data_IF_208422639853
#
_entry.id   IF_208422639853
#
_cell.length_a   1.000
_cell.length_b   1.000
_cell.length_c   1.000
_cell.angle_alpha   90.00
_cell.angle_beta   90.00
_cell.angle_gamma   90.00
#
_symmetry.space_group_name_H-M   'P 1'
#
loop_
_entity.id
_entity.type
_entity.pdbx_description
1 polymer ?
#
# COMPACT_ATOMS: atom_id res chain seq x y z
N UNK A 1 1.64 5.97 5.92
CA UNK A 1 2.79 4.90 5.63
C UNK A 1 3.89 5.25 5.48
N UNK A 2 5.04 4.72 5.95
CA UNK A 2 6.37 5.01 5.17
C UNK A 2 6.89 4.03 4.95
N UNK A 3 8.34 4.44 3.85
CA UNK A 3 9.59 3.55 3.09
C UNK A 3 9.74 2.70 4.24
N UNK A 4 10.19 3.10 5.49
CA UNK A 4 10.45 1.95 6.34
C UNK A 4 9.81 1.00 6.84
N UNK A 5 8.55 0.50 6.83
CA UNK A 5 7.09 -0.37 6.77
C UNK A 5 7.78 -2.03 6.54
N UNK A 6 9.06 -2.06 6.16
CA UNK A 6 9.21 -3.26 5.91
C UNK A 6 11.06 -3.78 6.85
N UNK A 7 11.37 -2.63 7.62
CA UNK A 7 12.59 -3.00 7.99
C UNK A 7 12.89 -2.61 9.92
N UNK A 8 12.08 -1.57 10.28
CA UNK A 8 11.76 -1.58 11.40
C UNK A 8 10.90 -1.79 12.01
N UNK A 9 11.61 -3.38 13.19
CA UNK A 9 10.72 -3.82 14.51
C UNK A 9 11.10 -2.90 15.94
N UNK A 10 10.12 -1.57 16.11
CA UNK A 10 10.17 -1.39 17.47
C UNK A 10 10.42 -2.57 19.03
N UNK A 11 11.50 -2.76 19.23
CA UNK A 11 10.89 -3.40 20.70
C UNK A 11 10.32 -3.53 21.31
N UNK A 12 9.07 -3.73 21.41
CA UNK A 12 8.02 -3.83 22.84
C UNK A 12 7.83 -4.84 23.49
N UNK A 13 7.81 -4.94 24.78
CA UNK A 13 7.72 -6.43 25.26
C UNK A 13 6.14 -6.38 25.04
N UNK A 14 5.91 -7.81 25.07
CA UNK A 14 4.62 -8.30 24.89
C UNK A 14 3.52 -8.49 25.65
N UNK A 15 4.00 -8.16 26.64
CA UNK A 15 3.46 -8.26 27.94
C UNK A 15 2.28 -6.51 28.08
N UNK A 16 2.54 -5.57 28.15
CA UNK A 16 1.81 -4.32 27.56
C UNK A 16 0.42 -4.55 26.79
N UNK A 17 0.63 -5.28 26.02
CA UNK A 17 -0.33 -5.78 24.43
C UNK A 17 -1.40 -6.07 25.49
N UNK A 18 -1.58 -6.83 26.24
CA UNK A 18 -2.53 -7.51 26.63
C UNK A 18 -3.05 -6.88 28.47
N UNK A 19 -2.30 -6.17 28.69
CA UNK A 19 -2.75 -5.58 30.39
C UNK A 19 -3.94 -4.96 30.67
N UNK A 20 -3.69 -3.92 28.80
CA UNK A 20 -4.42 -2.95 29.15
C UNK A 20 -5.91 -3.07 28.69
N UNK A 21 -6.83 -2.48 28.84
CA UNK A 21 -8.11 -1.91 28.34
C UNK A 21 -7.40 -1.09 27.16
N UNK A 22 -8.02 -1.69 25.75
CA UNK A 22 -7.93 -1.60 24.25
C UNK A 22 -8.53 0.13 24.62
N UNK A 23 -7.88 1.40 25.04
CA UNK A 23 -8.73 2.41 24.50
C UNK A 23 -8.29 2.47 22.61
N UNK A 24 -9.19 3.33 22.90
CA UNK A 24 -9.72 3.67 20.63
C UNK A 24 -8.80 4.19 20.61
N UNK A 25 -8.26 5.08 21.03
CA UNK A 25 -6.91 5.86 20.52
C UNK A 25 -5.83 5.12 20.43
N UNK A 26 -5.34 3.93 21.06
CA UNK A 26 -4.17 3.05 20.79
C UNK A 26 -4.56 2.36 18.94
N UNK A 27 -5.24 2.63 18.07
CA UNK A 27 -5.34 2.94 17.35
C UNK A 27 -4.40 4.25 16.06
N UNK A 28 -3.97 5.20 17.11
CA UNK A 28 -3.36 6.11 16.63
C UNK A 28 -2.00 5.97 16.75
N UNK A 29 -1.85 4.72 17.68
CA UNK A 29 -0.39 5.00 18.20
C UNK A 29 0.80 4.69 17.31
N UNK A 30 1.65 5.36 17.24
CA UNK A 30 2.73 5.12 16.35
C UNK A 30 2.25 5.23 14.97
N UNK A 31 1.06 5.97 14.41
CA UNK A 31 0.82 6.06 13.40
C UNK A 31 1.22 7.00 12.40
N UNK A 32 2.37 8.52 13.12
CA UNK A 32 3.13 8.87 12.42
C UNK A 32 4.74 8.41 12.51
N UNK A 33 5.11 7.33 13.09
CA UNK A 33 6.22 7.13 12.64
C UNK A 33 6.56 6.47 11.87
N UNK A 34 7.81 6.22 11.36
CA UNK A 34 8.40 5.56 10.49
C UNK A 34 8.35 3.94 10.25
N UNK A 35 8.09 3.66 11.20
CA UNK A 35 8.69 2.08 11.97
C UNK A 35 7.20 1.30 11.76
N UNK A 36 7.09 0.45 11.52
CA UNK A 36 5.93 -0.14 11.33
C UNK A 36 6.08 -1.53 12.85
N UNK A 37 4.80 -1.60 13.32
CA UNK A 37 4.93 -1.95 13.87
C UNK A 37 4.01 -3.83 14.09
N UNK A 38 4.94 -4.23 13.15
CA UNK A 38 4.28 -5.80 12.58
C UNK A 38 3.73 -6.44 13.66
N UNK A 39 4.61 -6.80 14.54
CA UNK A 39 4.78 -7.52 15.97
C UNK A 39 3.44 -7.36 17.10
N UNK A 40 2.66 -6.03 17.16
CA UNK A 40 1.92 -5.57 17.91
C UNK A 40 0.99 -5.98 16.88
N UNK A 41 0.81 -6.11 15.20
CA UNK A 41 -0.51 -6.66 13.92
C UNK A 41 -0.26 -8.03 14.45
N UNK A 42 0.28 -8.50 14.43
CA UNK A 42 1.02 -10.15 14.57
C UNK A 42 0.17 -10.31 15.73
N UNK A 43 0.42 -9.85 16.94
CA UNK A 43 0.01 -10.48 18.71
C UNK A 43 -1.75 -10.01 18.60
N UNK A 44 -1.77 -9.09 17.82
CA UNK A 44 -3.45 -8.76 17.67
C UNK A 44 -4.51 -9.92 16.53
N UNK A 45 -3.53 -10.34 15.14
CA UNK A 45 -4.46 -10.87 14.57
C UNK A 45 -4.20 -12.98 15.66
N UNK A 46 -3.24 -13.00 15.76
CA UNK A 46 -3.14 -14.55 17.17
C UNK A 46 -4.21 -14.68 18.29
N UNK A 47 -4.46 -13.11 18.52
CA UNK A 47 -5.42 -12.88 19.66
C UNK A 47 -6.79 -13.29 19.24
N UNK A 48 -7.07 -12.43 18.23
CA UNK A 48 -8.22 -12.62 17.56
C UNK A 48 -8.80 -14.29 17.26
N UNK A 49 -7.92 -14.59 16.47
CA UNK A 49 -8.15 -15.92 16.40
C UNK A 49 -7.76 -17.09 17.45
N UNK A 50 -7.09 -16.83 18.29
CA UNK A 50 -7.79 -17.74 19.82
C UNK A 50 -8.70 -17.32 20.19
N UNK A 51 -9.37 -15.90 19.96
CA UNK A 51 -10.62 -15.48 20.66
C UNK A 51 -11.95 -16.37 20.08
N UNK A 52 -11.87 -16.25 18.47
CA UNK A 52 -12.60 -17.11 17.74
C UNK A 52 -12.94 -18.50 18.17
N UNK A 53 -11.53 -19.28 17.96
CA UNK A 53 -11.35 -20.58 18.68
C UNK A 53 -12.69 -20.61 19.76
N UNK A 54 -11.81 -19.84 20.92
CA UNK A 54 -12.50 -19.71 22.12
C UNK A 54 -13.88 -19.70 22.37
N UNK A 55 -14.51 -18.62 21.51
CA UNK A 55 -16.21 -18.48 21.52
C UNK A 55 -16.75 -19.23 20.59
N UNK A 56 -16.14 -20.00 19.89
CA UNK A 56 -16.75 -20.69 18.65
C UNK A 56 -17.65 -20.30 17.81
N UNK A 57 -17.38 -18.65 17.85
CA UNK A 57 -17.98 -18.06 16.83
C UNK A 57 -17.16 -16.53 16.13
N UNK A 58 -17.39 -15.88 14.73
CA UNK A 58 -16.74 -14.91 14.53
C UNK A 58 -16.50 -13.94 15.43
N UNK A 59 -15.72 -12.78 15.24
CA UNK A 59 -15.49 -11.51 16.12
C UNK A 59 -15.54 -10.73 14.81
N UNK A 60 -16.39 -9.54 14.42
CA UNK A 60 -16.91 -8.98 13.36
C UNK A 60 -16.00 -8.38 13.06
N UNK A 61 -15.37 -7.36 13.78
CA UNK A 61 -14.01 -6.48 13.74
C UNK A 61 -12.89 -7.59 12.64
N UNK A 62 -12.58 -8.74 13.21
CA UNK A 62 -11.57 -9.19 12.97
C UNK A 62 -12.01 -9.86 11.54
N UNK A 63 -13.48 -10.39 11.48
CA UNK A 63 -13.99 -10.61 9.63
C UNK A 63 -13.61 -9.48 8.62
N UNK A 64 -13.81 -8.37 9.31
CA UNK A 64 -14.10 -7.07 8.65
C UNK A 64 -12.50 -6.89 8.25
N UNK A 65 -10.97 -7.14 8.49
CA UNK A 65 -10.02 -7.53 8.26
C UNK A 65 -9.88 -8.15 7.27
N UNK A 66 -9.95 -9.46 7.79
CA UNK A 66 -9.82 -10.64 7.12
C UNK A 66 -11.00 -10.36 5.31
N UNK A 67 -11.68 -9.49 5.08
CA UNK A 67 -12.39 -8.91 3.96
C UNK A 67 -11.64 -8.15 3.62
N UNK A 68 -11.02 -6.88 3.84
CA UNK A 68 -10.27 -5.74 3.37
C UNK A 68 -9.30 -6.56 2.51
N UNK A 69 -8.49 -7.32 3.10
CA UNK A 69 -7.13 -8.03 2.59
C UNK A 69 -7.74 -8.86 1.49
N UNK A 70 -8.38 -9.45 1.58
CA UNK A 70 -9.13 -10.41 0.41
C UNK A 70 -9.50 -9.81 -0.61
N UNK A 71 -10.28 -8.72 -0.61
CA UNK A 71 -10.55 -7.91 -1.40
C UNK A 71 -9.35 -7.08 -2.27
N UNK A 72 -8.77 -6.74 -1.00
CA UNK A 72 -7.66 -6.20 -2.07
C UNK A 72 -6.73 -6.89 -2.99
N UNK A 73 -6.34 -7.99 -2.27
CA UNK A 73 -5.60 -9.06 -2.97
C UNK A 73 -6.63 -9.34 -4.68
N UNK A 74 -7.51 -9.52 -4.03
CA UNK A 74 -8.21 -9.67 -5.24
C UNK A 74 -8.47 -9.05 -6.70
N UNK A 75 -8.06 -7.51 -6.52
CA UNK A 75 -7.88 -6.45 -7.01
C UNK A 75 -6.73 -6.80 -7.77
N UNK A 76 -5.57 -6.90 -6.92
CA UNK A 76 -3.80 -6.57 -7.42
C UNK A 76 -4.20 -7.92 -8.21
N UNK A 77 -3.88 -9.26 -7.64
CA UNK A 77 -3.31 -10.32 -8.34
C UNK A 77 -4.17 -11.18 -8.93
N UNK A 78 -5.57 -10.73 -9.16
CA UNK A 78 -6.59 -11.68 -9.68
C UNK A 78 -7.08 -13.35 -9.16
N UNK A 79 -5.80 -13.29 -8.00
CA UNK A 79 -6.03 -15.08 -7.22
C UNK A 79 -6.63 -14.95 -6.26
N UNK A 80 -7.51 -15.99 -6.64
CA UNK A 80 -8.87 -16.15 -5.38
C UNK A 80 -8.13 -16.52 -3.98
N UNK A 81 -7.54 -15.58 -3.12
CA UNK A 81 -7.10 -15.75 -1.91
C UNK A 81 -8.25 -16.10 -1.40
N UNK A 82 -8.68 -16.96 -0.52
CA UNK A 82 -10.00 -17.35 0.12
C UNK A 82 -9.87 -16.85 1.98
N UNK A 83 -8.43 -16.55 2.14
CA UNK A 83 -8.29 -16.51 3.79
C UNK A 83 -7.31 -16.30 3.92
N UNK A 84 -6.66 -15.28 4.96
CA UNK A 84 -5.52 -15.55 5.71
C UNK A 84 -6.00 -16.45 7.27
N UNK A 85 -4.63 -16.82 7.65
CA UNK A 85 -4.37 -17.38 9.50
C UNK A 85 -3.29 -17.20 9.35
N UNK A 86 -3.40 -17.10 10.88
CA UNK A 86 -2.06 -17.68 11.62
C UNK A 86 -1.32 -18.65 11.70
N UNK A 87 -0.46 -19.29 11.63
CA UNK A 87 0.06 -20.00 11.69
C UNK A 87 0.79 -20.30 13.31
N UNK A 88 0.18 -20.86 14.37
CA UNK A 88 0.76 -21.21 15.47
C UNK A 88 2.46 -21.94 15.41
N UNK A 89 2.18 -22.98 14.39
CA UNK A 89 4.01 -23.86 14.17
C UNK A 89 5.11 -23.25 14.07
N UNK A 90 4.69 -22.04 12.79
CA UNK A 90 5.68 -21.31 12.15
C UNK A 90 5.68 -19.61 13.33
N UNK A 91 4.47 -19.21 13.58
CA UNK A 91 4.28 -17.93 14.28
C UNK A 91 4.07 -16.72 13.38
N UNK A 92 3.67 -17.11 12.13
CA UNK A 92 3.71 -16.25 10.86
C UNK A 92 2.12 -16.38 10.12
N UNK A 93 1.85 -15.32 9.77
CA UNK A 93 0.61 -15.33 8.56
C UNK A 93 0.85 -16.21 7.11
N UNK A 94 -0.08 -17.14 6.84
CA UNK A 94 -0.35 -17.77 5.69
C UNK A 94 -1.75 -17.30 4.97
N UNK A 95 -1.25 -17.03 3.42
CA UNK A 95 -2.27 -16.78 2.94
C UNK A 95 -3.09 -18.63 2.51
N UNK A 96 -4.34 -18.85 2.60
CA UNK A 96 -4.72 -19.80 1.77
C UNK A 96 -5.69 -19.38 0.56
N UNK A 97 -5.34 -20.12 -0.39
CA UNK A 97 -5.29 -20.34 -1.74
C UNK A 97 -6.20 -21.14 -2.41
N UNK A 98 -5.97 -21.22 -3.10
CA UNK A 98 -7.18 -22.47 -4.43
C UNK A 98 -5.63 -23.43 -4.98
N UNK A 99 -4.49 -23.25 -4.50
CA UNK A 99 -2.99 -24.22 -4.65
C UNK A 99 -2.55 -24.24 -3.40
N UNK A 100 -3.28 -23.92 -2.39
CA UNK A 100 -2.67 -24.50 -0.79
C UNK A 100 -2.26 -23.32 0.02
N UNK A 101 -1.71 -23.18 0.76
CA UNK A 101 -1.25 -22.60 2.37
C UNK A 101 0.31 -21.71 1.63
N UNK A 102 -0.06 -20.59 1.76
CA UNK A 102 1.22 -19.61 1.54
C UNK A 102 1.71 -18.96 2.40
N UNK A 103 3.25 -18.97 2.63
CA UNK A 103 3.12 -18.07 3.51
C UNK A 103 3.69 -16.69 3.24
N UNK A 104 2.93 -15.46 4.14
CA UNK A 104 3.59 -14.30 3.34
C UNK A 104 5.21 -13.86 3.71
N UNK A 105 5.86 -14.60 4.61
CA UNK A 105 7.73 -14.63 3.88
C UNK A 105 8.03 -14.96 2.75
N UNK A 106 7.46 -15.94 2.52
CA UNK A 106 7.86 -16.75 0.91
C UNK A 106 7.07 -15.66 -0.58
N UNK A 107 6.25 -14.50 -0.21
CA UNK A 107 6.31 -13.61 -0.94
C UNK A 107 7.40 -12.96 -1.62
N UNK A 108 7.17 -12.35 -2.41
CA UNK A 108 8.19 -10.77 -2.98
C UNK A 108 8.13 -10.12 -2.16
N UNK A 109 9.47 -8.96 -2.00
CA UNK A 109 8.99 -7.75 -1.08
C UNK A 109 8.10 -6.93 -1.68
N UNK A 110 7.19 -6.83 -2.77
CA UNK A 110 6.65 -5.66 -3.44
C UNK A 110 5.09 -6.55 -2.77
N UNK A 111 4.96 -8.07 -2.63
CA UNK A 111 3.91 -8.29 -1.89
C UNK A 111 3.90 -8.43 -0.66
N UNK A 112 4.92 -8.43 0.57
CA UNK A 112 4.29 -7.97 1.44
C UNK A 112 4.51 -6.77 2.09
N UNK A 113 5.04 -5.69 1.22
CA UNK A 113 5.29 -4.54 1.70
C UNK A 113 3.27 -4.12 1.45
N UNK A 114 2.79 -4.25 0.32
CA UNK A 114 1.19 -4.39 0.08
C UNK A 114 0.72 -4.78 0.85
N UNK A 115 0.88 -6.07 1.43
CA UNK A 115 -0.16 -6.71 2.63
C UNK A 115 0.50 -6.19 4.06
N UNK A 116 1.14 -5.92 4.35
CA UNK A 116 1.52 -5.41 5.39
C UNK A 116 0.71 -3.80 5.39
N UNK A 117 1.03 -3.02 4.61
CA UNK A 117 0.33 -1.93 4.63
C UNK A 117 -1.14 -1.79 4.86
N UNK A 118 -1.83 -2.85 3.85
CA UNK A 118 -3.53 -3.05 4.17
C UNK A 118 -4.15 -3.65 5.50
N UNK A 119 -3.04 -4.53 6.10
CA UNK A 119 -3.47 -5.40 7.22
C UNK A 119 -2.78 -4.11 8.04
N UNK A 120 -2.35 -2.82 8.45
CA UNK A 120 -2.10 -1.94 9.08
C UNK A 120 -3.31 -1.17 9.35
N UNK A 121 -3.46 -0.51 8.05
CA UNK A 121 -4.47 0.23 7.52
C UNK A 121 -6.06 -0.45 8.31
N UNK A 122 -6.80 -1.59 7.82
CA UNK A 122 -7.89 -2.50 8.26
C UNK A 122 -7.12 -2.52 9.82
N UNK A 123 -6.09 -3.24 10.32
CA UNK A 123 -5.89 -3.17 11.59
C UNK A 123 -6.46 -1.75 12.81
N UNK A 124 -5.86 -0.86 12.17
CA UNK A 124 -5.97 0.62 13.12
C UNK A 124 -7.65 0.50 12.58
N UNK A 125 -8.12 0.57 11.65
CA UNK A 125 -9.81 1.01 11.41
C UNK A 125 -10.81 -0.16 12.45
N UNK A 126 -10.13 -1.35 12.68
CA UNK A 126 -10.87 -2.20 13.63
C UNK A 126 -10.52 -1.77 14.81
N UNK A 127 -9.79 -0.94 15.34
CA UNK A 127 -9.38 -0.97 16.81
C UNK A 127 -10.04 0.49 17.11
N UNK A 128 -10.19 1.60 15.99
CA UNK A 128 -10.66 3.17 16.28
C UNK A 128 -12.45 2.69 15.88
N UNK A 129 -12.99 1.76 15.62
CA UNK A 129 -13.91 1.45 15.39
C UNK A 129 -14.77 0.08 15.50
N UNK A 130 -14.75 -0.23 16.62
CA UNK A 130 -15.10 -1.88 16.89
C UNK A 130 -16.23 -2.02 16.35
N UNK A 131 -17.31 -0.76 16.60
CA UNK A 131 -18.76 -0.62 16.29
C UNK A 131 -19.57 -0.85 15.09
N UNK A 132 -17.97 -0.56 14.19
CA UNK A 132 -18.70 -1.09 12.80
C UNK A 132 -18.18 -2.86 12.37
N UNK A 133 -17.89 -3.66 13.39
CA UNK A 133 -17.78 -4.91 13.05
C UNK A 133 -17.18 -5.44 11.75
N UNK A 134 -18.08 -6.53 10.91
CA UNK A 134 -17.44 -6.63 9.60
C UNK A 134 -17.22 -5.57 8.64
N UNK A 135 -17.78 -4.10 9.00
CA UNK A 135 -18.01 -2.96 7.71
C UNK A 135 -17.00 -1.83 8.26
N UNK A 136 -15.86 -2.25 8.94
CA UNK A 136 -14.73 -1.42 9.41
C UNK A 136 -14.31 -0.78 8.06
N UNK A 137 -14.25 -1.43 6.47
CA UNK A 137 -13.89 -0.55 5.34
C UNK A 137 -13.95 0.43 5.23
N UNK A 138 -15.79 0.57 5.48
CA UNK A 138 -16.64 2.27 5.45
C UNK A 138 -15.98 2.77 6.71
N UNK A 139 -15.19 2.72 7.22
CA UNK A 139 -14.23 3.77 8.79
C UNK A 139 -14.06 5.11 7.74
N UNK A 140 -14.51 6.59 7.68
CA UNK A 140 -13.85 7.41 7.70
C UNK A 140 -12.56 7.88 7.93
N UNK A 141 -11.74 8.48 6.90
CA UNK A 141 -10.11 8.45 7.81
C UNK A 141 -9.62 9.54 6.68
N UNK A 142 -7.87 10.02 6.85
CA UNK A 142 -7.56 10.24 5.99
C UNK A 142 -6.00 9.38 6.05
N UNK A 143 -5.56 8.89 5.38
CA UNK A 143 -4.53 7.75 5.18
C UNK A 143 -3.41 8.44 4.46
N UNK A 144 -2.41 8.80 4.74
CA UNK A 144 -1.07 9.69 4.78
C UNK A 144 -0.02 8.17 4.06
N UNK A 145 0.66 8.00 2.54
CA UNK A 145 1.40 7.01 2.11
C UNK A 145 2.51 7.63 1.11
N UNK A 146 3.87 7.16 2.27
CA UNK A 146 5.07 7.66 1.00
C UNK A 146 5.70 6.51 0.41
N UNK A 147 5.84 7.14 -0.79
CA UNK A 147 6.31 5.90 -1.84
C UNK A 147 5.39 4.93 -2.07
N UNK A 148 4.47 5.53 -2.83
CA UNK A 148 3.46 4.10 -2.82
C UNK A 148 4.13 3.17 -3.65
N UNK A 149 4.67 3.30 -4.85
CA UNK A 149 5.75 2.62 -5.58
C UNK A 149 6.57 1.69 -5.00
N UNK A 150 7.01 2.07 -4.20
CA UNK A 150 7.85 1.50 -3.09
C UNK A 150 7.97 -0.44 -3.30
N UNK A 151 9.15 -0.96 -4.15
CA UNK A 151 8.98 -2.36 -4.36
C UNK A 151 8.22 -3.16 -5.40
N UNK A 152 7.33 -2.48 -5.88
CA UNK A 152 6.06 -2.20 -6.56
C UNK A 152 6.22 -2.63 -8.20
N UNK A 153 6.07 -4.27 -8.47
CA UNK A 153 5.95 -4.15 -10.09
C UNK A 153 5.29 -3.56 -11.00
N UNK A 154 5.55 -2.57 -12.04
CA UNK A 154 5.12 -1.73 -13.29
C UNK A 154 3.35 -2.39 -12.64
N UNK A 155 3.17 -3.88 -13.07
CA UNK A 155 1.50 -4.19 -13.62
C UNK A 155 0.76 -3.66 -12.73
N UNK A 156 1.48 -3.82 -11.01
CA UNK A 156 1.00 -3.71 -9.82
C UNK A 156 0.72 -1.98 -9.06
N UNK A 157 1.40 -1.64 -9.93
CA UNK A 157 1.48 0.34 -9.53
C UNK A 157 0.37 0.73 -10.98
N UNK A 158 -0.02 0.37 -11.99
CA UNK A 158 -1.18 0.33 -12.40
C UNK A 158 -2.57 0.22 -11.81
N UNK A 159 -2.62 -0.59 -10.71
CA UNK A 159 -4.33 -1.44 -9.65
C UNK A 159 -3.95 -0.75 -8.49
N UNK A 160 -3.27 -0.25 -7.67
CA UNK A 160 -2.74 0.04 -6.73
C UNK A 160 -3.69 0.77 -6.30
N UNK A 161 -3.63 1.96 -6.65
CA UNK A 161 -4.77 3.37 -6.56
C UNK A 161 -6.14 2.81 -6.42
N UNK A 162 -6.69 2.05 -7.21
CA UNK A 162 -7.66 1.85 -7.74
C UNK A 162 -8.10 0.78 -6.43
N UNK A 163 -7.31 -0.57 -6.54
CA UNK A 163 -7.38 -1.45 -5.46
C UNK A 163 -7.58 -0.81 -3.98
N UNK A 164 -6.97 0.50 -3.51
CA UNK A 164 -6.94 0.93 -2.61
C UNK A 164 -8.38 1.33 -2.09
N UNK A 165 -8.77 2.38 -3.18
CA UNK A 165 -10.01 3.09 -3.34
C UNK A 165 -11.12 2.42 -3.02
N UNK A 166 -10.96 1.21 -3.75
CA UNK A 166 -12.39 -0.43 -3.53
C UNK A 166 -12.18 -0.85 -2.14
N UNK A 167 -11.35 -0.80 -1.84
CA UNK A 167 -10.83 -1.76 -0.34
C UNK A 167 -11.50 -0.63 0.55
N UNK A 168 -11.09 0.52 0.84
CA UNK A 168 -11.43 1.40 1.81
C UNK A 168 -12.23 2.56 1.20
N UNK A 169 -13.16 2.18 1.29
CA UNK A 169 -14.53 3.15 0.23
C UNK A 169 -14.60 4.78 1.11
N UNK A 170 -14.19 4.32 2.29
CA UNK A 170 -14.71 6.02 3.27
C UNK A 170 -13.28 6.49 3.72
N UNK A 171 -11.89 5.97 3.06
CA UNK A 171 -10.52 6.84 3.23
C UNK A 171 -10.43 7.98 1.94
N UNK A 172 -9.65 8.76 2.73
CA UNK A 172 -9.23 9.91 1.63
C UNK A 172 -7.73 9.46 1.57
N UNK A 173 -6.91 9.10 0.55
CA UNK A 173 -5.93 8.80 0.30
C UNK A 173 -4.73 9.87 -0.10
N UNK A 174 -3.28 10.24 0.22
CA UNK A 174 -2.92 11.19 -0.09
C UNK A 174 -1.50 10.42 0.57
N UNK A 175 -0.72 10.36 -1.42
CA UNK A 175 0.04 9.61 -1.34
C UNK A 175 1.05 10.30 -2.06
N UNK A 176 2.55 9.91 -1.67
CA UNK A 176 3.95 10.49 -2.51
C UNK A 176 4.64 9.39 -3.48
N UNK A 177 4.39 9.88 -4.85
CA UNK A 177 5.14 8.75 -5.77
C UNK A 177 6.14 9.46 -6.70
N UNK A 178 6.93 8.58 -6.84
CA UNK A 178 7.83 8.77 -8.57
C UNK A 178 7.15 8.40 -9.42
N UNK A 179 6.21 7.48 -9.62
CA UNK A 179 6.07 6.32 -10.16
C UNK A 179 5.32 7.34 -11.80
N UNK A 180 5.74 7.02 -13.19
CA UNK A 180 4.77 8.05 -13.77
C UNK A 180 3.38 6.68 -13.94
N UNK A 181 4.09 5.76 -14.29
CA UNK A 181 3.16 4.33 -14.04
C UNK A 181 1.66 4.65 -13.03
N UNK A 182 2.50 5.20 -12.02
CA UNK A 182 0.69 5.38 -10.45
C UNK A 182 0.13 6.73 -11.26
N UNK A 183 1.11 7.75 -11.41
CA UNK A 183 0.64 8.82 -12.24
C UNK A 183 -0.48 8.54 -13.75
N UNK A 184 0.02 8.37 -14.59
CA UNK A 184 -1.15 7.39 -15.75
C UNK A 184 -2.15 6.91 -15.70
N UNK A 185 -2.42 6.17 -14.22
CA UNK A 185 -3.04 4.89 -13.83
C UNK A 185 -4.33 5.72 -13.24
N UNK A 186 -4.58 7.56 -12.44
CA UNK A 186 -5.05 8.04 -11.85
C UNK A 186 -5.51 8.93 -13.22
N UNK A 187 -7.39 8.55 -12.89
CA UNK A 187 -8.05 9.05 -13.63
C UNK A 187 -9.12 10.48 -12.84
N UNK A 188 -9.53 10.24 -11.67
CA UNK A 188 -10.58 11.07 -10.84
C UNK A 188 -9.55 11.68 -9.89
N UNK A 189 -8.26 11.62 -9.93
CA UNK A 189 -7.26 11.80 -8.58
C UNK A 189 -7.25 13.53 -9.13
N UNK A 190 -6.74 14.17 -7.91
CA UNK A 190 -5.95 15.43 -7.80
C UNK A 190 -4.57 15.07 -7.76
N UNK A 191 -3.73 15.49 -8.86
CA UNK A 191 -1.93 15.53 -8.62
C UNK A 191 -1.72 16.78 -8.04
N UNK A 192 -1.02 16.80 -7.22
CA UNK A 192 -0.21 17.87 -6.32
C UNK A 192 1.42 17.67 -6.41
N UNK A 193 1.97 18.34 -7.41
CA UNK A 193 3.43 18.88 -7.84
C UNK A 193 3.93 20.32 -6.64
N UNK A 194 4.78 19.69 -5.88
CA UNK A 194 5.76 20.64 -5.48
C UNK A 194 7.32 20.58 -5.87
N UNK A 195 7.50 22.22 -6.66
CA UNK A 195 8.46 22.13 -7.30
C UNK A 195 10.28 22.80 -6.08
N UNK A 196 10.44 22.53 -7.10
CA UNK A 196 12.24 23.24 -6.21
C UNK A 196 12.01 24.15 -5.51
N UNK A 197 11.16 25.32 -5.73
CA UNK A 197 11.05 26.56 -4.48
C UNK A 197 10.13 26.20 -3.48
N UNK A 198 9.53 25.34 -3.53
CA UNK A 198 8.33 24.65 -2.52
C UNK A 198 6.81 25.17 -2.99
N UNK A 199 6.59 26.07 -3.87
CA UNK A 199 5.14 26.13 -4.12
C UNK A 199 4.37 24.80 -4.58
N UNK A 200 3.01 24.90 -4.38
CA UNK A 200 2.31 23.79 -4.52
C UNK A 200 1.14 24.06 -5.71
N UNK A 201 1.60 22.97 -6.74
CA UNK A 201 0.75 23.29 -8.13
C UNK A 201 -0.59 22.24 -7.80
N UNK A 202 -1.39 22.46 -8.68
CA UNK A 202 -2.45 21.59 -8.30
C UNK A 202 -2.79 21.52 -9.96
N UNK A 203 -2.57 20.40 -10.59
CA UNK A 203 -2.64 19.71 -12.10
C UNK A 203 -3.61 18.22 -11.63
N UNK A 204 -4.04 18.81 -13.12
CA UNK A 204 -4.99 17.55 -13.60
C UNK A 204 -3.83 16.16 -13.57
N UNK A 205 -4.93 14.87 -13.04
CA UNK A 205 -3.89 13.62 -13.26
C UNK A 205 -3.23 13.23 -14.91
N UNK A 206 -1.84 13.31 -15.43
CA UNK A 206 -1.65 12.76 -16.77
C UNK A 206 -2.61 11.35 -17.07
N UNK A 207 -3.84 11.29 -16.87
CA UNK A 207 -4.57 9.76 -17.59
C UNK A 207 -4.36 9.63 -18.75
N UNK A 208 -4.12 8.84 -19.34
CA UNK A 208 -3.79 8.38 -20.55
C UNK A 208 -3.04 9.09 -21.35
N UNK A 209 -1.80 9.60 -20.96
CA UNK A 209 -0.80 9.96 -21.53
C UNK A 209 0.26 8.94 -21.80
N UNK A 210 1.15 8.78 -22.34
CA UNK A 210 2.56 7.81 -22.61
C UNK A 210 3.02 8.25 -21.37
N UNK A 211 4.10 7.25 -20.59
CA UNK A 211 5.25 7.32 -19.59
C UNK A 211 5.77 8.70 -19.95
N UNK A 212 6.68 8.54 -21.31
CA UNK A 212 7.57 9.79 -21.81
C UNK A 212 6.84 10.87 -21.77
N UNK A 213 5.75 11.09 -21.94
CA UNK A 213 5.29 12.54 -21.89
C UNK A 213 5.14 12.86 -20.00
N UNK A 214 4.69 12.31 -19.49
CA UNK A 214 4.18 12.02 -18.02
C UNK A 214 5.65 12.64 -17.16
N UNK A 215 6.99 11.32 -17.95
CA UNK A 215 8.04 11.46 -17.40
C UNK A 215 8.67 13.57 -18.03
N UNK A 216 8.99 13.72 -19.07
CA UNK A 216 8.69 15.12 -19.41
C UNK A 216 8.23 16.07 -18.57
N UNK A 217 7.02 16.33 -18.39
CA UNK A 217 5.66 17.27 -18.13
C UNK A 217 5.66 17.01 -16.66
N UNK A 218 5.57 15.92 -16.17
CA UNK A 218 5.87 16.56 -14.47
C UNK A 218 6.93 15.64 -13.87
N UNK A 219 7.80 15.45 -14.38
CA UNK A 219 9.17 14.99 -13.27
C UNK A 219 9.95 15.87 -14.22
N UNK A 220 10.00 16.97 -15.53
CA UNK A 220 11.12 17.46 -15.62
C UNK A 220 12.14 16.20 -16.67
N UNK A 221 12.67 15.29 -16.27
CA UNK A 221 13.36 14.10 -16.63
C UNK A 221 13.17 13.94 -17.64
N UNK A 222 14.37 13.88 -18.65
CA UNK A 222 14.57 13.08 -20.10
C UNK A 222 13.90 11.98 -20.05
N UNK A 223 13.20 11.46 -20.82
CA UNK A 223 12.78 10.05 -21.31
C UNK A 223 14.05 8.95 -21.78
N UNK A 224 14.83 9.73 -22.46
CA UNK A 224 16.20 8.88 -23.23
C UNK A 224 17.42 9.53 -22.55
N UNK A 225 18.67 8.63 -22.41
CA UNK A 225 19.42 9.33 -21.75
C UNK A 225 20.52 9.92 -22.46
N UNK A 226 20.79 10.93 -21.40
CA UNK A 226 21.71 12.71 -22.12
C UNK A 226 22.58 12.31 -23.28
N UNK A 227 23.54 10.81 -23.49
CA UNK A 227 24.51 10.40 -24.74
C UNK A 227 23.70 10.42 -25.73
N UNK A 228 22.20 9.70 -25.52
CA UNK A 228 21.72 9.22 -26.47
C UNK A 228 20.38 10.48 -27.30
N UNK A 229 20.54 11.44 -26.62
CA UNK A 229 19.86 12.69 -27.14
C UNK A 229 20.61 13.66 -27.80
N UNK A 230 22.31 13.31 -27.06
CA UNK A 230 23.07 14.11 -28.08
C UNK A 230 23.57 13.09 -29.23
N UNK A 231 23.75 12.16 -29.68
CA UNK A 231 23.21 11.38 -30.69
C UNK A 231 22.52 11.95 -31.32
N UNK A 232 21.16 11.70 -31.44
CA UNK A 232 19.96 12.18 -31.98
C UNK A 232 20.03 13.48 -32.51
N UNK A 233 20.35 14.67 -31.75
CA UNK A 233 20.62 15.86 -32.14
C UNK A 233 21.71 16.00 -32.81
N UNK A 234 22.91 15.25 -33.01
CA UNK A 234 24.09 15.38 -34.16
C UNK A 234 23.44 14.73 -35.40
N UNK A 235 22.92 13.69 -34.88
CA UNK A 235 22.40 12.59 -36.70
C UNK A 235 21.13 14.06 -37.33
N UNK A 236 20.52 14.40 -36.56
CA UNK A 236 19.60 15.28 -36.88
C UNK A 236 20.08 16.93 -37.68
N UNK A 237 21.11 17.11 -37.24
CA UNK A 237 22.37 18.29 -37.55
C UNK A 237 22.82 17.65 -38.79
N UNK A 238 23.58 16.70 -39.00
CA UNK A 238 23.76 16.12 -40.14
C UNK A 238 23.32 16.29 -41.08
N UNK A 239 22.14 15.42 -40.80
CA UNK A 239 20.72 15.68 -42.21
C UNK A 239 20.46 16.81 -42.39
N UNK A 240 20.11 18.09 -41.86
CA UNK A 240 19.78 19.24 -42.17
C UNK A 240 21.14 19.75 -42.75
N UNK A 241 22.75 19.33 -42.64
CA UNK A 241 23.37 19.98 -42.79
C UNK A 241 24.01 19.41 -44.45
N UNK A 242 22.82 18.14 -44.92
CA UNK A 242 23.21 17.79 -46.32
C UNK A 242 24.74 17.19 -46.51
N UNK A 243 25.12 16.75 -44.92
CA UNK A 243 26.12 15.46 -45.37
C UNK A 243 25.98 14.32 -45.55
N UNK A 244 25.44 13.79 -45.53
CA UNK A 244 24.85 12.63 -46.09
C UNK A 244 24.48 12.00 -47.58
#
# INVERSE_FOLDING_TARGET
QSTARMWMQKRESSDNVFAGQFYRTVGYDSCLIEASNNKMLMNWIRHMEMLEWKRKAEIGEYQGVKKAVRLFMQEMIQEKVSNFEYDEQSGELIFVTSEGALPVRDLSAGYQSVIWMVLDIAYRMALLNPQLLSDIRNTPGIVLIDELDMHLHPKWQWKIVNALKKTFPGVQFIAATHSPVIMASCKEEHLIKIDDEKNIIYEKTPYGLEINDILSICQESGAIAEQVEKLIADFENSITEGDL
#
